data_IF_804280915206
#
_entry.id   IF_804280915206
#
_cell.length_a   1.000
_cell.length_b   1.000
_cell.length_c   1.000
_cell.angle_alpha   90.00
_cell.angle_beta   90.00
_cell.angle_gamma   90.00
#
_symmetry.space_group_name_H-M   'P 1'
#
loop_
_entity.id
_entity.type
_entity.pdbx_description
1 polymer ?
#
# COMPACT_ATOMS: atom_id res chain seq x y z
N UNK A 1 2.96 8.80 -14.68
CA UNK A 1 2.72 9.20 -13.40
C UNK A 1 2.02 8.26 -12.55
N UNK A 2 2.05 7.78 -11.93
CA UNK A 2 1.22 6.64 -11.20
C UNK A 2 -0.02 8.02 -10.11
N UNK A 3 0.04 9.02 -9.95
CA UNK A 3 -0.99 9.90 -9.73
C UNK A 3 -1.37 10.67 -10.85
N UNK A 4 -2.88 9.90 -11.00
CA UNK A 4 -3.89 10.31 -11.77
C UNK A 4 -4.16 11.32 -11.07
N UNK A 5 -4.94 12.45 -12.12
CA UNK A 5 -6.01 13.74 -11.62
C UNK A 5 -7.04 12.94 -10.84
N UNK A 6 -7.14 13.74 -10.30
CA UNK A 6 -8.41 13.23 -8.86
C UNK A 6 -9.86 13.03 -9.47
N UNK A 7 -10.65 11.71 -9.22
CA UNK A 7 -12.23 12.01 -10.05
C UNK A 7 -12.96 13.06 -9.09
N UNK A 8 -13.32 13.98 -10.03
CA UNK A 8 -14.68 14.35 -9.73
C UNK A 8 -15.69 14.00 -8.99
N UNK A 9 -16.07 14.42 -7.94
CA UNK A 9 -17.33 14.12 -7.14
C UNK A 9 -18.49 14.11 -7.66
N UNK A 10 -19.02 12.96 -7.67
CA UNK A 10 -20.60 12.67 -8.67
C UNK A 10 -21.44 12.94 -7.77
N UNK A 11 -21.04 12.70 -6.31
CA UNK A 11 -22.81 13.03 -5.50
C UNK A 11 -22.29 13.47 -3.97
N UNK A 12 -21.70 14.44 -4.00
CA UNK A 12 -21.23 14.66 -2.88
C UNK A 12 -21.12 14.23 -1.78
N UNK A 13 -20.43 12.65 -1.49
CA UNK A 13 -20.39 12.19 -0.21
C UNK A 13 -19.10 12.81 0.73
N UNK A 14 -18.27 13.89 0.00
CA UNK A 14 -16.95 13.96 0.96
C UNK A 14 -16.99 15.68 0.88
N UNK A 15 -18.08 16.36 0.54
CA UNK A 15 -18.24 17.63 0.93
C UNK A 15 -17.72 18.56 -0.57
N UNK A 16 -17.57 17.58 -1.35
CA UNK A 16 -17.13 18.47 -3.10
C UNK A 16 -15.42 18.49 -3.07
N UNK A 17 -14.60 17.55 -2.25
CA UNK A 17 -13.39 17.46 -2.30
C UNK A 17 -13.52 15.81 -3.85
N UNK A 18 -12.27 16.18 -4.88
CA UNK A 18 -12.07 15.06 -5.64
C UNK A 18 -11.07 14.29 -5.11
N UNK A 19 -11.34 12.83 -5.38
CA UNK A 19 -10.69 11.76 -4.85
C UNK A 19 -9.26 11.11 -5.95
N UNK A 20 -8.04 10.66 -4.94
CA UNK A 20 -7.00 10.09 -6.39
C UNK A 20 -7.74 8.81 -6.41
N UNK A 21 -7.42 7.95 -7.45
CA UNK A 21 -7.82 6.64 -7.17
C UNK A 21 -6.48 6.07 -8.03
N UNK A 22 -5.72 4.49 -6.85
CA UNK A 22 -4.61 4.56 -6.99
C UNK A 22 -5.25 3.27 -8.48
N UNK A 23 -4.43 2.65 -9.27
CA UNK A 23 -4.89 1.42 -9.90
C UNK A 23 -3.58 0.24 -9.42
N UNK A 24 -4.67 -0.97 -8.66
CA UNK A 24 -4.12 -1.58 -7.94
C UNK A 24 -3.41 -2.75 -8.52
N UNK A 25 -3.91 -2.69 -9.63
CA UNK A 25 -3.88 -4.24 -10.28
C UNK A 25 -2.33 -4.51 -11.08
N UNK A 26 -1.99 -5.39 -10.83
CA UNK A 26 -1.09 -6.09 -11.49
C UNK A 26 -0.65 -7.10 -12.78
N UNK A 27 -0.29 -7.04 -13.48
CA UNK A 27 -0.33 -7.80 -14.67
C UNK A 27 0.20 -8.94 -14.52
N UNK A 28 1.30 -9.34 -13.00
CA UNK A 28 2.13 -9.80 -13.07
C UNK A 28 1.23 -11.31 -11.93
N UNK A 29 0.28 -10.92 -11.18
CA UNK A 29 -0.45 -11.08 -10.28
C UNK A 29 -1.52 -12.50 -10.83
N UNK A 30 -1.79 -11.92 -12.16
CA UNK A 30 -2.78 -12.69 -12.91
C UNK A 30 -4.16 -12.29 -12.63
N UNK A 31 -4.98 -12.84 -12.89
CA UNK A 31 -6.19 -12.33 -13.37
C UNK A 31 -7.06 -12.98 -11.79
N UNK A 32 -6.46 -14.82 -11.42
CA UNK A 32 -7.29 -15.16 -9.55
C UNK A 32 -6.61 -14.13 -9.06
N UNK A 33 -5.31 -13.73 -9.01
CA UNK A 33 -5.08 -12.86 -7.70
C UNK A 33 -5.93 -11.57 -7.91
N UNK A 34 -5.97 -10.83 -8.82
CA UNK A 34 -6.79 -9.96 -9.14
C UNK A 34 -8.22 -10.13 -8.91
N UNK A 35 -8.62 -11.03 -9.37
CA UNK A 35 -10.04 -11.33 -8.47
C UNK A 35 -9.82 -11.49 -7.06
N UNK A 36 -9.31 -12.22 -6.86
CA UNK A 36 -9.51 -12.85 -4.88
C UNK A 36 -9.27 -11.57 -4.64
N UNK A 37 -7.96 -10.87 -4.40
CA UNK A 37 -7.86 -9.36 -4.16
C UNK A 37 -9.24 -8.18 -3.98
N UNK A 38 -9.85 -8.29 -4.93
CA UNK A 38 -11.19 -7.27 -5.81
C UNK A 38 -12.29 -8.03 -4.48
N UNK A 39 -12.23 -9.85 -4.69
CA UNK A 39 -13.96 -10.06 -3.82
C UNK A 39 -13.04 -9.81 -2.52
N UNK A 40 -11.92 -9.82 -1.97
CA UNK A 40 -11.21 -9.34 -0.29
C UNK A 40 -11.94 -8.26 -0.08
N UNK A 41 -11.59 -6.66 -1.04
CA UNK A 41 -11.99 -5.82 -0.59
C UNK A 41 -13.89 -5.61 -0.57
N UNK A 42 -14.42 -5.81 -1.64
CA UNK A 42 -15.76 -6.00 -1.53
C UNK A 42 -16.20 -6.75 -0.80
N UNK A 43 -16.07 -7.93 0.03
CA UNK A 43 -16.53 -8.06 0.97
C UNK A 43 -16.55 -7.30 2.27
N UNK A 44 -14.85 -6.50 2.61
CA UNK A 44 -14.59 -5.81 3.44
C UNK A 44 -15.83 -4.58 3.40
N UNK A 45 -16.30 -4.01 2.42
CA UNK A 45 -16.83 -2.97 1.72
C UNK A 45 -18.32 -3.25 2.59
N UNK A 46 -18.73 -4.54 2.09
CA UNK A 46 -20.40 -4.70 2.09
C UNK A 46 -20.38 -5.07 3.83
N UNK A 47 -19.51 -5.33 4.32
CA UNK A 47 -19.60 -5.54 5.43
C UNK A 47 -19.58 -4.06 6.47
N UNK A 48 -18.86 -3.23 5.91
CA UNK A 48 -18.93 -1.70 6.51
C UNK A 48 -20.22 -1.09 6.45
N UNK A 49 -20.54 -1.16 5.39
CA UNK A 49 -21.49 0.13 4.56
C UNK A 49 -22.78 -0.46 5.07
N UNK A 50 -23.27 -1.26 5.49
CA UNK A 50 -24.81 -1.86 5.49
C UNK A 50 -25.69 -2.40 6.88
N UNK A 51 -25.36 -1.90 7.79
CA UNK A 51 -26.27 -2.83 9.10
C UNK A 51 -25.83 -3.81 9.45
N UNK A 52 -24.70 -4.74 9.19
CA UNK A 52 -24.25 -5.50 10.07
C UNK A 52 -23.21 -5.65 11.42
N UNK A 53 -23.30 -4.30 11.44
CA UNK A 53 -21.91 -3.84 12.52
C UNK A 53 -21.34 -4.83 13.14
N UNK A 54 -20.40 -5.07 11.95
CA UNK A 54 -18.97 -5.91 12.09
C UNK A 54 -17.85 -4.86 11.67
N UNK A 55 -16.75 -5.09 12.97
CA UNK A 55 -15.54 -4.31 12.96
C UNK A 55 -14.73 -5.07 11.75
N UNK A 56 -14.22 -4.26 10.95
CA UNK A 56 -14.09 -4.76 9.71
C UNK A 56 -11.90 -4.29 9.96
N UNK A 57 -11.02 -4.56 9.96
CA UNK A 57 -9.61 -4.40 9.84
C UNK A 57 -9.15 -4.98 8.57
N UNK A 58 -8.77 -3.92 7.34
CA UNK A 58 -8.27 -4.02 6.37
C UNK A 58 -7.80 -3.47 5.00
N UNK A 59 -6.42 -2.94 6.56
CA UNK A 59 -5.78 -1.87 6.23
C UNK A 59 -4.43 -2.54 4.92
N UNK A 60 -3.87 -1.00 3.96
CA UNK A 60 -3.05 -1.49 3.28
C UNK A 60 -1.92 -1.75 4.07
N UNK A 61 -1.10 -3.41 3.71
CA UNK A 61 -0.08 -3.82 4.13
C UNK A 61 1.15 -2.95 3.37
N UNK A 62 2.36 -2.67 4.14
CA UNK A 62 3.55 -2.73 3.02
C UNK A 62 3.74 -4.22 2.09
N UNK A 63 4.31 -3.36 1.14
CA UNK A 63 5.31 -4.41 0.34
C UNK A 63 6.45 -5.37 1.12
N UNK A 64 6.74 -6.15 1.38
CA UNK A 64 7.55 -6.67 2.44
C UNK A 64 8.08 -8.04 1.72
N UNK A 65 9.66 -8.45 2.17
CA UNK A 65 10.56 -9.38 1.41
C UNK A 65 10.12 -10.75 2.11
N UNK A 66 8.51 -11.14 1.83
CA UNK A 66 8.48 -12.45 2.21
C UNK A 66 9.24 -13.87 1.60
N UNK A 67 9.05 -14.86 2.43
CA UNK A 67 9.81 -16.46 1.72
C UNK A 67 9.26 -16.48 0.23
N UNK A 68 8.12 -15.79 -0.03
CA UNK A 68 6.90 -16.32 -1.06
C UNK A 68 7.66 -15.14 -1.84
N UNK A 69 8.04 -14.19 -1.79
CA UNK A 69 8.93 -13.46 -2.68
C UNK A 69 10.34 -14.11 -3.56
N UNK A 70 11.20 -13.67 -1.98
CA UNK A 70 12.43 -13.79 -2.24
C UNK A 70 13.33 -15.06 -2.96
N UNK A 71 12.33 -16.18 -2.22
CA UNK A 71 12.49 -17.82 -3.27
C UNK A 71 13.35 -17.37 -4.57
N UNK A 72 12.12 -16.60 -5.67
CA UNK A 72 12.29 -16.53 -6.73
C UNK A 72 13.53 -15.53 -7.13
N UNK A 73 14.34 -15.88 -7.58
CA UNK A 73 15.76 -14.72 -8.16
C UNK A 73 15.81 -13.58 -8.02
N UNK A 74 14.53 -13.62 -9.89
CA UNK A 74 14.37 -12.63 -10.65
C UNK A 74 13.65 -11.31 -9.44
N UNK A 75 12.30 -11.79 -8.94
CA UNK A 75 11.74 -10.91 -7.74
C UNK A 75 12.52 -10.32 -6.73
N UNK A 76 13.39 -10.94 -6.30
CA UNK A 76 14.16 -10.58 -5.05
C UNK A 76 15.12 -9.26 -5.65
N UNK A 77 15.44 -9.45 -6.98
CA UNK A 77 16.63 -8.73 -7.41
C UNK A 77 15.68 -7.40 -7.91
N UNK A 78 14.52 -7.67 -8.16
CA UNK A 78 13.42 -6.27 -8.87
C UNK A 78 13.10 -6.03 -7.10
N UNK A 79 12.76 -6.42 -6.42
CA UNK A 79 12.29 -6.10 -4.91
C UNK A 79 13.73 -5.28 -3.88
N UNK A 80 14.57 -5.78 -4.36
CA UNK A 80 16.14 -4.77 -4.24
C UNK A 80 16.34 -3.49 -4.80
N UNK A 81 15.92 -3.53 -6.34
CA UNK A 81 16.73 -2.52 -6.97
C UNK A 81 14.99 -1.30 -6.85
N UNK A 82 13.86 -1.41 -6.63
CA UNK A 82 12.97 -0.60 -5.87
C UNK A 82 13.40 0.41 -5.39
N UNK A 83 14.06 0.27 -4.08
CA UNK A 83 14.50 1.07 -3.69
C UNK A 83 15.48 2.05 -4.09
N UNK A 84 15.57 1.78 -5.39
CA UNK A 84 16.24 3.15 -6.34
C UNK A 84 15.36 4.23 -7.04
N UNK A 85 14.17 3.95 -6.46
CA UNK A 85 12.81 4.97 -7.01
C UNK A 85 12.42 5.21 -5.38
N UNK A 86 12.16 6.70 -5.52
CA UNK A 86 12.04 7.27 -4.18
C UNK A 86 10.89 7.76 -4.69
N UNK A 87 9.88 7.62 -3.35
CA UNK A 87 9.94 6.98 -1.82
C UNK A 87 9.71 5.91 -1.64
N UNK A 88 10.02 4.53 -2.53
CA UNK A 88 9.47 3.37 -2.11
C UNK A 88 10.38 2.68 -1.17
N UNK A 89 9.76 1.71 -0.38
CA UNK A 89 10.39 1.23 0.37
C UNK A 89 9.71 -0.17 0.34
N UNK A 90 10.94 -1.34 0.82
CA UNK A 90 10.48 -2.72 0.92
C UNK A 90 10.82 -3.13 2.37
N UNK A 91 10.42 -3.18 3.68
CA UNK A 91 10.49 -3.30 4.81
C UNK A 91 10.81 -4.98 4.95
N UNK A 92 11.66 -5.29 6.10
CA UNK A 92 11.47 -6.89 6.09
C UNK A 92 10.20 -7.53 6.62
N UNK A 93 9.87 -8.62 6.77
CA UNK A 93 8.81 -9.50 7.14
C UNK A 93 8.66 -8.98 8.94
N UNK A 94 9.47 -8.55 9.31
CA UNK A 94 9.67 -8.75 10.98
C UNK A 94 8.79 -7.15 11.20
N UNK A 95 9.09 -6.50 10.15
CA UNK A 95 9.15 -4.73 10.82
C UNK A 95 7.54 -4.75 9.65
N UNK A 96 7.38 -5.64 9.03
CA UNK A 96 5.26 -5.34 7.98
C UNK A 96 4.41 -6.03 9.22
N UNK A 97 5.52 -7.32 10.06
CA UNK A 97 4.62 -7.97 10.86
C UNK A 97 3.92 -7.05 11.89
N UNK A 98 5.17 -6.55 12.64
CA UNK A 98 5.56 -5.27 13.97
C UNK A 98 4.08 -4.39 13.27
N UNK A 99 3.98 -3.83 12.06
CA UNK A 99 3.87 -2.54 12.40
C UNK A 99 2.11 -3.13 11.78
N UNK A 100 1.88 -4.17 11.21
CA UNK A 100 0.43 -4.60 11.00
C UNK A 100 -0.29 -5.07 12.22
N UNK A 101 0.96 -5.81 13.36
CA UNK A 101 0.23 -5.90 14.61
C UNK A 101 -0.27 -4.94 15.21
N UNK A 102 0.57 -3.69 15.00
CA UNK A 102 0.14 -2.40 15.64
C UNK A 102 -1.28 -1.59 15.32
N UNK A 103 -0.97 -1.67 13.85
CA UNK A 103 -2.45 -1.28 13.19
C UNK A 103 -3.67 -1.81 13.60
N UNK A 104 -3.39 -3.76 13.45
CA UNK A 104 -4.44 -4.05 13.85
C UNK A 104 -5.44 -3.71 15.80
N UNK A 105 -3.91 -3.78 16.72
CA UNK A 105 -4.52 -3.37 17.70
C UNK A 105 -5.04 -1.78 17.64
N UNK A 106 -4.72 -1.17 17.39
CA UNK A 106 -5.02 -0.09 16.98
C UNK A 106 -6.79 -0.04 16.51
N UNK A 107 -7.00 -0.89 15.48
CA UNK A 107 -8.52 -1.02 14.63
C UNK A 107 -8.92 -1.53 15.87
N UNK A 108 -8.52 -2.26 16.84
CA UNK A 108 -9.89 -3.20 17.91
C UNK A 108 -9.71 -1.98 19.32
N UNK A 109 -8.95 -0.89 19.73
CA UNK A 109 -8.58 -0.05 20.73
C UNK A 109 -9.47 1.17 20.27
N UNK A 110 -9.85 1.60 19.03
CA UNK A 110 -10.03 2.92 18.79
C UNK A 110 -11.52 3.02 18.16
N UNK A 111 -11.61 4.15 18.32
CA UNK A 111 -13.38 4.26 17.46
C UNK A 111 -12.87 3.91 15.88
N UNK A 112 -13.74 3.23 15.10
CA UNK A 112 -13.88 3.02 13.73
C UNK A 112 -14.41 3.86 13.38
N UNK A 113 -13.72 4.63 12.15
CA UNK A 113 -13.84 5.76 10.95
C UNK A 113 -15.07 4.79 10.07
N UNK A 114 -15.92 5.49 9.89
CA UNK A 114 -17.15 5.14 9.00
C UNK A 114 -16.27 4.80 7.27
N UNK A 115 -16.38 3.61 7.56
CA UNK A 115 -15.51 2.73 6.31
C UNK A 115 -16.26 3.47 4.99
N UNK A 116 -17.41 3.64 4.57
CA UNK A 116 -18.14 3.99 3.66
C UNK A 116 -17.86 5.21 3.01
N UNK A 117 -16.49 6.03 3.68
CA UNK A 117 -16.10 7.30 3.52
C UNK A 117 -14.67 7.21 2.56
N UNK A 118 -13.79 6.17 3.08
CA UNK A 118 -12.28 6.33 2.62
C UNK A 118 -11.55 5.24 2.84
N UNK A 119 -12.00 3.85 3.24
CA UNK A 119 -11.90 2.75 4.03
C UNK A 119 -10.39 2.09 3.53
N UNK A 120 -9.64 2.40 2.98
CA UNK A 120 -7.85 2.23 2.38
C UNK A 120 -6.94 3.43 2.47
N UNK A 121 -7.18 4.25 3.19
CA UNK A 121 -6.05 5.27 2.97
C UNK A 121 -5.67 6.10 4.19
N UNK A 122 -6.58 5.98 5.56
CA UNK A 122 -6.22 6.03 6.60
C UNK A 122 -5.40 6.06 7.44
N UNK A 123 -4.26 5.25 8.08
CA UNK A 123 -2.95 4.52 8.25
C UNK A 123 -2.62 3.09 7.37
N UNK A 124 -2.86 3.58 6.06
CA UNK A 124 -2.14 2.75 4.95
C UNK A 124 -0.52 2.67 5.59
N UNK A 125 0.08 1.70 5.13
CA UNK A 125 1.10 1.29 5.51
C UNK A 125 1.99 1.27 3.47
N UNK A 126 1.93 2.22 2.77
CA UNK A 126 2.08 1.88 1.58
C UNK A 126 3.19 1.88 0.94
N UNK A 127 4.12 1.86 1.81
CA UNK A 127 6.29 1.94 1.40
C UNK A 127 6.33 2.71 0.38
N UNK A 128 5.37 3.37 0.23
CA UNK A 128 5.75 5.00 -0.80
C UNK A 128 5.41 4.77 -2.19
N UNK A 129 4.25 3.47 -2.57
CA UNK A 129 3.95 3.27 -3.76
C UNK A 129 2.81 4.29 -4.11
N UNK A 130 1.98 4.56 -3.17
CA UNK A 130 0.63 5.71 -3.63
C UNK A 130 1.12 6.94 -3.87
N UNK A 131 2.70 7.48 -3.28
CA UNK A 131 3.71 8.59 -3.68
C UNK A 131 4.55 8.27 -4.61
N UNK A 132 5.29 7.37 -5.79
CA UNK A 132 5.29 7.12 -6.28
C UNK A 132 5.37 7.64 -7.86
N UNK A 133 6.47 8.72 -8.46
CA UNK A 133 5.90 8.96 -9.79
C UNK A 133 5.47 7.43 -10.49
N UNK A 134 5.95 6.71 -10.70
CA UNK A 134 6.04 5.60 -11.52
C UNK A 134 5.12 4.54 -11.18
N UNK A 135 4.26 3.40 -11.67
CA UNK A 135 3.54 2.90 -11.88
C UNK A 135 4.42 1.04 -11.11
N UNK A 136 4.17 0.08 -10.14
CA UNK A 136 4.90 -0.88 -10.17
C UNK A 136 5.48 -1.73 -11.82
N UNK A 137 4.36 -1.77 -13.13
CA UNK A 137 5.67 -2.18 -14.13
C UNK A 137 5.63 -1.46 -14.75
N UNK A 138 5.64 -0.32 -14.84
CA UNK A 138 6.94 0.55 -15.32
C UNK A 138 8.06 1.29 -15.23
N UNK A 139 8.55 0.25 -13.93
CA UNK A 139 9.57 0.10 -12.92
C UNK A 139 10.07 -1.16 -13.09
N UNK A 140 9.39 -1.87 -13.75
CA UNK A 140 9.59 -3.41 -12.97
C UNK A 140 11.11 -4.28 -13.63
N UNK A 141 11.44 -3.98 -14.60
CA UNK A 141 12.31 -4.35 -15.53
C UNK A 141 13.78 -3.44 -15.27
N UNK A 142 13.33 -2.61 -14.41
CA UNK A 142 14.53 -1.19 -14.48
C UNK A 142 14.95 -1.32 -13.07
N UNK A 143 13.78 -1.92 -12.07
CA UNK A 143 14.24 -2.29 -10.69
C UNK A 143 15.21 -3.54 -10.87
N UNK A 144 14.36 -4.63 -11.56
CA UNK A 144 15.31 -5.95 -11.87
C UNK A 144 16.88 -6.06 -12.18
N UNK A 145 16.56 -4.97 -12.98
CA UNK A 145 18.03 -4.90 -13.80
C UNK A 145 19.25 -4.08 -12.82
N UNK A 146 18.52 -3.32 -11.95
CA UNK A 146 19.34 -2.53 -10.72
C UNK A 146 19.73 -3.19 -9.00
N UNK A 147 18.64 -4.19 -9.67
CA UNK A 147 19.01 -4.94 -7.96
C UNK A 147 20.10 -6.25 -8.07
N UNK A 148 19.78 -6.89 -9.59
CA UNK A 148 20.79 -7.83 -10.55
C UNK A 148 22.36 -6.79 -10.55
N UNK A 149 21.98 -5.79 -10.62
CA UNK A 149 23.89 -5.35 -11.05
C UNK A 149 24.27 -5.19 -9.02
N UNK A 150 23.36 -5.22 -8.08
CA UNK A 150 23.80 -5.04 -6.89
C UNK A 150 23.57 -3.69 -6.18
N UNK A 151 22.89 -2.72 -6.61
CA UNK A 151 22.59 -1.52 -6.53
C UNK A 151 22.21 -1.78 -5.14
N UNK A 152 22.88 -0.64 -3.87
CA UNK A 152 22.80 -0.61 -2.78
C UNK A 152 21.35 1.16 -2.53
N UNK A 153 20.61 0.64 -1.76
CA UNK A 153 19.91 1.88 -1.32
C UNK A 153 20.39 3.06 0.12
N UNK A 154 20.02 3.97 -0.77
CA UNK A 154 20.86 5.20 -0.19
C UNK A 154 19.86 5.04 1.56
N UNK A 155 21.41 4.76 2.35
CA UNK A 155 20.43 5.25 4.26
C UNK A 155 19.38 6.39 3.59
N UNK A 156 18.78 5.56 4.55
CA UNK A 156 17.26 6.78 4.87
C UNK A 156 17.98 8.22 5.16
N UNK A 157 16.96 9.42 4.70
CA UNK A 157 17.86 10.58 5.60
C UNK A 157 17.37 10.13 6.76
N UNK A 158 17.85 10.87 8.09
CA UNK A 158 17.51 11.05 9.49
C UNK A 158 16.01 11.47 10.02
N UNK A 159 14.93 11.08 10.68
CA UNK A 159 13.79 11.25 10.75
C UNK A 159 13.62 12.62 10.95
N UNK A 160 12.79 13.42 10.79
CA UNK A 160 12.61 14.97 10.46
C UNK A 160 12.06 14.83 12.13
N UNK A 161 12.33 15.87 12.71
CA UNK A 161 12.24 16.08 14.04
C UNK A 161 10.99 16.09 14.74
N UNK A 162 10.46 15.55 15.01
CA UNK A 162 9.21 15.69 16.27
C UNK A 162 8.20 16.59 15.89
N UNK A 163 7.21 17.09 15.73
CA UNK A 163 5.94 18.03 15.81
C UNK A 163 6.58 18.72 17.31
N UNK A 164 6.50 20.07 17.36
CA UNK A 164 6.15 20.75 18.88
C UNK A 164 5.04 20.06 19.61
N UNK A 165 5.44 19.49 20.88
CA UNK A 165 4.44 19.16 21.91
C UNK A 165 3.36 20.01 21.87
N UNK A 166 1.91 20.27 21.49
CA UNK A 166 1.19 21.30 21.91
C UNK A 166 0.81 20.98 23.39
#
# INVERSE_FOLDING_TARGET
PNARAPVPPDDGYDGGRGRCVCDGLATLQGPNYALAKTAQQWRAAMLSDGGRCARVSSLMAPGARTASMVHVATLSAALHGLEAFEPLHVPSVTVAAGVMALLLVADLLLPQSDFASVGHTRGAVHGGAWRCAFTAESIGWTAYALGALGYRARPLPPAPPAPPQA
#
